data_IF_559061258269
#
_entry.id   IF_559061258269
#
_cell.length_a   1.000
_cell.length_b   1.000
_cell.length_c   1.000
_cell.angle_alpha   90.00
_cell.angle_beta   90.00
_cell.angle_gamma   90.00
#
_symmetry.space_group_name_H-M   'P 1'
#
loop_
_entity.id
_entity.type
_entity.pdbx_description
1 polymer ?
#
# COMPACT_ATOMS: atom_id res chain seq x y z
N UNK A 1 -3.10 17.19 -7.20
CA UNK A 1 -3.29 16.15 -6.02
C UNK A 1 -3.64 15.26 -6.52
N UNK A 2 -3.69 13.65 -6.06
CA UNK A 2 -3.64 12.22 -6.65
C UNK A 2 -3.96 11.57 -5.14
N UNK A 3 -5.28 11.28 -4.94
CA UNK A 3 -5.48 10.53 -3.57
C UNK A 3 -6.20 9.21 -3.41
N UNK A 4 -5.37 8.65 -2.66
CA UNK A 4 -5.92 7.09 -2.69
C UNK A 4 -6.56 7.03 -0.92
N UNK A 5 -7.90 5.87 -1.42
CA UNK A 5 -8.22 6.34 -0.01
C UNK A 5 -8.29 4.68 0.27
N UNK A 6 -7.67 3.92 1.18
CA UNK A 6 -7.77 2.46 1.48
C UNK A 6 -8.63 1.79 2.45
N UNK A 7 -9.57 1.52 2.84
CA UNK A 7 -10.12 0.78 3.80
C UNK A 7 -9.73 -0.83 3.92
N UNK A 8 -9.50 -0.71 5.30
CA UNK A 8 -9.03 -1.61 5.93
C UNK A 8 -9.98 -2.57 6.59
N UNK A 9 -9.72 -3.67 5.56
CA UNK A 9 -11.11 -4.45 6.42
C UNK A 9 -10.31 -6.11 7.16
N UNK A 10 -10.75 -6.92 7.53
CA UNK A 10 -10.76 -8.41 7.85
C UNK A 10 -9.82 -9.13 6.86
N UNK A 11 -10.82 -8.64 5.86
CA UNK A 11 -10.53 -9.89 4.61
C UNK A 11 -9.41 -9.11 3.44
N UNK A 12 -8.54 -7.88 4.36
CA UNK A 12 -7.23 -7.04 3.40
C UNK A 12 -6.42 -7.68 3.24
N UNK A 13 -5.82 -8.22 2.34
CA UNK A 13 -4.72 -9.20 2.18
C UNK A 13 -2.98 -8.40 2.14
N UNK A 14 -2.12 -8.42 2.11
CA UNK A 14 -0.68 -7.81 1.71
C UNK A 14 -0.55 -7.32 0.61
N UNK A 15 -1.36 -8.14 0.16
CA UNK A 15 -0.83 -8.25 -2.16
C UNK A 15 -2.12 -7.29 -2.31
N UNK A 16 -3.23 -7.01 -1.57
CA UNK A 16 -4.36 -6.70 -2.01
C UNK A 16 -3.72 -4.95 -1.53
N UNK A 17 -3.16 -4.43 -0.67
CA UNK A 17 -2.75 -3.19 0.02
C UNK A 17 -1.69 -2.67 -1.24
N UNK A 18 -0.67 -3.23 -1.42
CA UNK A 18 0.30 -2.75 -2.17
C UNK A 18 -0.19 -3.02 -3.69
N UNK A 19 -0.91 -3.82 -4.39
CA UNK A 19 -1.90 -3.52 -5.74
C UNK A 19 -2.45 -2.16 -5.71
N UNK A 20 -2.92 -2.20 -4.86
CA UNK A 20 -4.34 -0.91 -4.70
C UNK A 20 -3.16 0.66 -4.95
N UNK A 21 -2.02 0.65 -3.78
CA UNK A 21 -0.94 1.61 -3.81
C UNK A 21 -0.43 1.36 -5.73
N UNK A 22 0.12 0.28 -5.87
CA UNK A 22 0.76 0.51 -7.09
C UNK A 22 -0.20 0.69 -8.58
N UNK A 23 -1.50 0.06 -8.49
CA UNK A 23 -2.58 0.89 -9.36
C UNK A 23 -2.54 1.91 -9.66
N UNK A 24 -2.43 3.04 -8.46
CA UNK A 24 -2.49 4.16 -8.73
C UNK A 24 -1.17 5.13 -9.41
N UNK A 25 0.03 4.25 -9.66
CA UNK A 25 0.96 5.20 -9.89
C UNK A 25 1.10 4.66 -11.25
N UNK A 26 1.87 5.45 -12.03
CA UNK A 26 1.91 5.18 -13.45
C UNK A 26 3.51 4.86 -13.77
N UNK A 27 3.37 4.29 -14.82
CA UNK A 27 4.96 3.80 -14.88
C UNK A 27 5.59 5.23 -15.89
N UNK A 28 6.66 4.57 -14.99
CA UNK A 28 8.12 5.84 -15.11
C UNK A 28 9.43 5.53 -16.11
N UNK A 29 9.70 4.04 -15.78
CA UNK A 29 10.63 3.41 -16.66
C UNK A 29 10.59 2.23 -16.77
N UNK A 30 11.46 1.48 -16.94
CA UNK A 30 11.55 -0.56 -16.90
C UNK A 30 11.12 -0.86 -15.69
N UNK A 31 11.20 -0.36 -14.63
CA UNK A 31 11.09 -0.98 -12.92
C UNK A 31 10.76 0.34 -12.21
N UNK A 32 10.19 1.24 -12.70
CA UNK A 32 10.02 2.31 -12.23
C UNK A 32 8.50 2.75 -11.86
N UNK A 33 7.99 2.92 -11.20
CA UNK A 33 6.37 3.13 -10.36
C UNK A 33 6.52 4.62 -9.53
N UNK A 34 5.61 5.86 -10.49
CA UNK A 34 5.92 6.94 -9.54
C UNK A 34 3.84 7.47 -10.08
N UNK A 35 4.00 8.89 -9.36
CA UNK A 35 3.26 9.79 -9.29
C UNK A 35 2.92 10.29 -10.22
N UNK A 36 2.01 10.60 -11.32
CA UNK A 36 1.80 11.60 -12.35
C UNK A 36 3.01 12.61 -12.34
N UNK A 37 3.50 13.12 -13.25
CA UNK A 37 4.19 14.43 -13.45
C UNK A 37 3.97 15.91 -12.83
N UNK A 38 4.26 16.36 -11.86
CA UNK A 38 3.92 17.89 -10.88
C UNK A 38 2.74 16.99 -10.02
N UNK A 39 2.00 15.86 -9.83
CA UNK A 39 1.21 15.45 -8.80
C UNK A 39 2.07 14.79 -7.63
N UNK A 40 1.48 15.01 -6.36
CA UNK A 40 2.05 14.30 -5.50
C UNK A 40 0.54 13.18 -5.05
N UNK A 41 1.24 11.64 -4.70
CA UNK A 41 -0.25 10.81 -4.27
C UNK A 41 -0.26 10.75 -2.66
N UNK A 42 -1.76 10.99 -2.21
CA UNK A 42 -1.40 10.76 -0.95
C UNK A 42 -1.91 9.56 -0.49
N UNK A 43 -2.09 9.08 0.40
CA UNK A 43 -2.36 7.78 0.91
C UNK A 43 -3.04 7.67 2.22
N UNK A 44 -4.59 8.10 2.45
CA UNK A 44 -5.56 7.98 3.36
C UNK A 44 -5.54 6.45 3.75
N UNK A 45 -5.71 6.12 4.92
CA UNK A 45 -5.94 4.63 5.58
C UNK A 45 -7.13 5.14 6.67
N UNK A 46 -7.99 4.23 6.63
CA UNK A 46 -9.09 5.05 7.56
C UNK A 46 -8.69 3.97 9.30
N UNK A 47 -8.62 2.95 8.75
CA UNK A 47 -8.68 1.73 10.11
C UNK A 47 -6.82 0.98 10.46
N UNK A 48 -6.46 1.28 11.45
CA UNK A 48 -5.34 0.60 11.39
C UNK A 48 -5.79 -1.16 12.24
N UNK A 49 -6.73 -0.71 12.71
CA UNK A 49 -6.82 -1.74 13.94
C UNK A 49 -7.94 -2.92 13.05
N UNK A 50 -8.23 -3.17 12.39
CA UNK A 50 -9.19 -4.08 11.73
C UNK A 50 -8.32 -5.43 11.10
N UNK A 51 -7.36 -5.02 10.35
CA UNK A 51 -6.70 -6.21 10.06
C UNK A 51 -7.08 -7.46 10.81
N UNK A 52 -6.73 -8.98 10.29
CA UNK A 52 -6.47 -10.15 10.60
C UNK A 52 -5.48 -10.56 11.09
N UNK A 53 -5.22 -11.05 12.34
CA UNK A 53 -4.47 -11.54 13.22
C UNK A 53 -4.35 -13.04 12.60
N UNK A 54 -2.96 -13.34 12.13
CA UNK A 54 -2.96 -14.93 12.02
C UNK A 54 -3.07 -15.75 13.54
N UNK A 55 -2.88 -17.04 12.88
CA UNK A 55 -2.27 -18.20 13.88
C UNK A 55 -1.46 -17.52 14.77
N UNK A 56 -0.41 -16.87 14.76
CA UNK A 56 0.80 -16.60 15.25
C UNK A 56 0.44 -15.38 15.87
N UNK A 57 -0.36 -14.49 15.75
CA UNK A 57 -0.45 -13.27 16.28
C UNK A 57 -0.16 -12.33 15.81
N UNK A 58 0.44 -12.29 14.31
CA UNK A 58 0.92 -11.19 13.33
C UNK A 58 -0.17 -10.64 12.50
N UNK A 59 0.04 -9.63 12.38
CA UNK A 59 -0.83 -9.05 11.54
C UNK A 59 -0.28 -8.64 9.79
N UNK A 60 -0.12 -9.68 9.54
CA UNK A 60 0.66 -9.28 7.78
C UNK A 60 0.85 -8.25 7.15
N UNK A 61 -0.77 -7.85 6.63
CA UNK A 61 -1.11 -6.53 6.12
C UNK A 61 -0.31 -5.37 6.97
N UNK A 62 -0.58 -5.38 8.35
CA UNK A 62 0.29 -4.28 8.83
C UNK A 62 2.12 -4.25 8.60
N UNK A 63 2.15 -5.44 8.81
CA UNK A 63 3.90 -5.16 8.21
C UNK A 63 4.13 -5.31 7.18
N UNK A 64 3.38 -5.34 6.48
CA UNK A 64 3.61 -5.05 4.81
C UNK A 64 3.32 -3.60 4.17
N UNK A 65 2.61 -3.16 5.38
CA UNK A 65 2.51 -1.57 5.57
C UNK A 65 3.91 -0.48 5.94
N UNK A 66 4.19 -0.98 7.23
CA UNK A 66 5.07 -1.02 7.84
C UNK A 66 7.05 -1.05 6.86
N UNK A 67 7.02 -2.29 5.93
CA UNK A 67 8.07 -2.48 5.30
C UNK A 67 7.70 -1.68 4.37
N UNK A 68 6.61 -0.86 3.60
CA UNK A 68 6.61 -0.45 2.87
C UNK A 68 6.98 1.26 2.82
N UNK A 69 6.52 1.51 4.02
CA UNK A 69 6.79 3.34 4.48
C UNK A 69 8.38 2.85 4.77
N UNK A 70 9.37 2.06 5.46
CA UNK A 70 9.98 2.23 5.51
C UNK A 70 11.51 2.16 4.36
N UNK A 71 10.97 1.03 3.73
CA UNK A 71 12.02 0.83 2.16
C UNK A 71 11.21 1.54 0.83
N UNK A 72 10.63 2.09 0.60
CA UNK A 72 9.38 2.39 -0.23
C UNK A 72 8.90 1.33 -1.24
N UNK A 73 8.08 1.33 -1.86
CA UNK A 73 7.65 0.43 -2.65
C UNK A 73 8.47 0.04 -3.69
N UNK A 74 9.36 -0.70 -3.78
CA UNK A 74 10.00 -1.46 -5.26
C UNK A 74 9.31 -2.84 -5.79
N UNK A 75 9.66 -2.23 -7.42
CA UNK A 75 8.81 -3.45 -8.13
C UNK A 75 9.68 -4.65 -8.08
N UNK A 76 10.13 -5.01 -7.30
CA UNK A 76 11.08 -6.46 -7.51
C UNK A 76 9.91 -7.30 -7.65
#
# INVERSE_FOLDING_TARGET
LQSLKIQMSAQTTPNKLVNQVMGSLIKKGTNLLGCQPGKWLFVFIDDLNIPQVDSFGDQPTLETLRYTLQTGLSSE
#
